data_IF_803216302829
#
_entry.id   IF_803216302829
#
_cell.length_a   1.000
_cell.length_b   1.000
_cell.length_c   1.000
_cell.angle_alpha   90.00
_cell.angle_beta   90.00
_cell.angle_gamma   90.00
#
_symmetry.space_group_name_H-M   'P 1'
#
loop_
_entity.id
_entity.type
_entity.pdbx_description
1 polymer ?
#
# COMPACT_ATOMS: atom_id res chain seq x y z
N UNK A 1 -3.97 -61.40 -23.71
CA UNK A 1 -2.17 -60.56 -24.66
C UNK A 1 -2.31 -59.28 -24.22
N UNK A 2 -1.54 -58.43 -24.00
CA UNK A 2 -1.66 -57.40 -22.70
C UNK A 2 -2.14 -55.96 -23.27
N UNK A 3 -2.17 -54.88 -22.23
CA UNK A 3 -1.56 -54.48 -20.33
C UNK A 3 -2.47 -53.63 -20.07
N UNK A 4 -2.56 -53.96 -18.82
CA UNK A 4 -2.15 -52.89 -17.33
C UNK A 4 -2.65 -51.47 -17.56
N UNK A 5 -3.31 -51.59 -16.65
CA UNK A 5 -3.53 -50.07 -15.95
C UNK A 5 -3.05 -49.85 -14.26
N UNK A 6 -2.19 -49.36 -13.68
CA UNK A 6 -2.32 -49.39 -12.48
C UNK A 6 -2.47 -47.85 -11.92
N UNK A 7 -3.13 -48.14 -10.79
CA UNK A 7 -3.13 -47.34 -9.27
C UNK A 7 -3.92 -45.87 -9.25
N UNK A 8 -4.43 -46.13 -8.03
CA UNK A 8 -5.61 -45.15 -8.09
C UNK A 8 -5.37 -44.92 -5.93
N UNK A 9 -4.82 -43.99 -5.15
CA UNK A 9 -5.00 -43.39 -4.28
C UNK A 9 -4.91 -44.79 -2.93
N UNK A 10 -3.94 -44.25 -2.26
CA UNK A 10 -3.61 -44.47 -0.56
C UNK A 10 -4.49 -43.34 0.48
N UNK A 11 -4.13 -43.89 1.38
CA UNK A 11 -4.99 -43.75 2.76
C UNK A 11 -6.19 -42.77 3.52
N UNK A 12 -6.71 -43.46 3.69
CA UNK A 12 -7.80 -42.92 4.78
C UNK A 12 -8.00 -43.87 6.04
N UNK A 13 -7.32 -43.20 6.98
CA UNK A 13 -6.94 -44.03 8.18
C UNK A 13 -7.67 -43.52 9.64
N UNK A 14 -8.49 -44.44 10.17
CA UNK A 14 -9.95 -44.52 11.47
C UNK A 14 -8.99 -44.05 12.91
N UNK A 15 -10.16 -43.21 13.69
CA UNK A 15 -10.04 -43.30 14.97
C UNK A 15 -9.89 -43.84 15.81
N UNK A 16 -9.51 -43.46 16.95
CA UNK A 16 -9.87 -43.98 18.70
C UNK A 16 -8.92 -44.84 19.13
N UNK A 17 -8.58 -44.59 20.37
CA UNK A 17 -8.50 -44.80 21.39
C UNK A 17 -8.38 -43.68 23.03
N UNK A 18 -9.24 -44.20 23.64
CA UNK A 18 -9.25 -43.53 25.30
C UNK A 18 -8.53 -44.87 26.07
N UNK A 19 -8.12 -44.34 26.65
CA UNK A 19 -7.40 -45.17 28.16
C UNK A 19 -6.81 -44.08 29.21
N UNK A 20 -7.49 -44.05 29.99
CA UNK A 20 -7.18 -43.31 31.55
C UNK A 20 -6.99 -44.41 32.62
N UNK A 21 -5.83 -44.20 33.18
CA UNK A 21 -5.37 -44.67 34.40
C UNK A 21 -5.20 -43.30 35.51
N UNK A 22 -5.65 -43.24 37.06
CA UNK A 22 -5.58 -42.42 37.77
C UNK A 22 -4.19 -42.31 38.85
N UNK A 23 -3.55 -41.68 39.77
CA UNK A 23 -3.50 -41.76 40.77
C UNK A 23 -2.87 -40.68 41.57
N UNK A 24 -3.53 -40.79 42.80
CA UNK A 24 -3.84 -39.70 43.69
C UNK A 24 -2.08 -38.95 44.35
N UNK A 25 -2.34 -37.74 44.64
CA UNK A 25 -1.43 -36.91 45.85
C UNK A 25 -2.06 -35.74 46.67
N UNK A 26 -2.40 -36.10 47.62
CA UNK A 26 -2.96 -34.79 48.91
C UNK A 26 -2.01 -34.51 49.53
N UNK A 27 -1.60 -33.46 50.49
CA UNK A 27 -2.37 -32.76 50.98
C UNK A 27 -1.58 -31.73 51.63
N UNK A 28 -1.65 -30.30 52.64
CA UNK A 28 -2.59 -29.56 52.89
C UNK A 28 -1.96 -28.14 53.28
N UNK A 29 -2.67 -27.14 53.18
CA UNK A 29 -3.00 -26.14 53.96
C UNK A 29 -1.41 -24.94 54.64
N UNK A 30 -1.78 -23.99 54.45
CA UNK A 30 -1.19 -22.73 54.68
C UNK A 30 -0.56 -22.35 55.79
N UNK A 31 -0.24 -21.48 57.21
CA UNK A 31 -0.44 -19.98 56.97
C UNK A 31 0.73 -19.39 56.95
N UNK A 32 0.78 -17.85 55.90
CA UNK A 32 1.80 -16.90 56.76
C UNK A 32 3.08 -16.47 57.10
N UNK A 33 3.65 -15.71 56.52
CA UNK A 33 5.06 -14.99 56.59
C UNK A 33 5.36 -13.96 55.55
N UNK A 34 5.11 -13.17 56.08
CA UNK A 34 5.72 -11.40 55.65
C UNK A 34 7.15 -11.48 55.20
N UNK A 35 7.74 -10.91 54.13
CA UNK A 35 8.69 -9.93 54.04
C UNK A 35 9.14 -9.76 52.30
N UNK A 36 9.24 -8.32 52.01
CA UNK A 36 9.08 -7.83 51.03
C UNK A 36 10.92 -7.86 50.46
N UNK A 37 10.43 -8.34 48.99
CA UNK A 37 12.07 -8.18 48.23
C UNK A 37 11.43 -8.06 46.80
N UNK A 38 10.84 -7.06 45.97
CA UNK A 38 10.95 -7.12 44.76
C UNK A 38 12.00 -7.15 43.75
N UNK A 39 12.20 -8.00 42.58
CA UNK A 39 12.64 -7.37 41.73
C UNK A 39 11.81 -7.27 40.26
N UNK A 40 12.11 -6.67 39.55
CA UNK A 40 11.77 -5.56 38.43
C UNK A 40 10.80 -6.93 37.10
N UNK A 41 9.48 -6.86 37.39
CA UNK A 41 8.92 -7.32 35.98
C UNK A 41 8.41 -6.33 35.22
N UNK A 42 8.76 -6.29 34.01
CA UNK A 42 8.27 -5.23 32.95
C UNK A 42 6.09 -5.68 32.69
N UNK A 43 5.89 -4.46 32.63
CA UNK A 43 4.95 -4.41 32.33
C UNK A 43 4.40 -4.60 30.51
N UNK A 44 3.59 -5.47 30.37
CA UNK A 44 3.14 -6.12 29.03
C UNK A 44 2.18 -4.72 28.45
N UNK A 45 2.48 -4.77 26.70
CA UNK A 45 1.68 -4.12 26.21
C UNK A 45 0.48 -3.00 26.42
N UNK A 46 0.38 -2.19 26.74
CA UNK A 46 -0.79 -1.20 26.93
C UNK A 46 -0.92 -0.58 25.27
N UNK A 47 -1.82 -1.65 24.68
CA UNK A 47 -2.83 -0.69 23.05
C UNK A 47 -3.07 0.86 23.40
N UNK A 48 -1.98 1.86 22.70
CA UNK A 48 -2.57 2.85 23.21
C UNK A 48 -4.05 3.02 22.47
N UNK A 49 -5.27 3.32 23.13
CA UNK A 49 -6.67 3.87 22.49
C UNK A 49 -6.27 5.19 22.36
N UNK A 50 -6.99 5.64 20.99
CA UNK A 50 -6.93 6.80 20.50
C UNK A 50 -7.47 7.66 21.44
N UNK A 51 -6.80 8.93 22.13
CA UNK A 51 -7.49 9.56 22.64
C UNK A 51 -8.22 10.04 22.01
N UNK A 52 -9.59 10.85 22.69
CA UNK A 52 -10.99 11.54 22.13
C UNK A 52 -10.74 12.71 21.73
N UNK A 53 -10.86 12.81 20.44
CA UNK A 53 -10.94 14.63 20.49
C UNK A 53 -9.67 15.43 19.46
N UNK A 54 -8.64 14.63 18.48
CA UNK A 54 -8.07 15.35 17.37
C UNK A 54 -9.07 15.93 16.71
N UNK A 55 -9.03 17.22 16.56
CA UNK A 55 -9.91 18.09 15.08
C UNK A 55 -8.62 17.13 13.79
N UNK A 56 -10.14 16.24 13.16
CA UNK A 56 -9.81 15.24 11.92
C UNK A 56 -9.23 16.29 10.99
N UNK A 57 -9.85 17.93 10.64
CA UNK A 57 -9.75 18.63 9.77
C UNK A 57 -8.84 20.23 10.72
N UNK A 58 -7.73 20.47 10.25
CA UNK A 58 -6.87 21.38 10.55
C UNK A 58 -6.36 22.70 9.64
N UNK A 59 -7.27 23.80 9.33
CA UNK A 59 -6.00 24.90 8.91
C UNK A 59 -5.12 25.21 9.12
N UNK A 60 -4.07 24.89 8.35
CA UNK A 60 -2.41 25.28 8.43
C UNK A 60 -2.47 27.03 8.47
N UNK A 61 -3.11 27.67 6.91
CA UNK A 61 -2.52 28.64 6.37
C UNK A 61 -3.76 28.74 5.42
N UNK A 62 -3.88 29.98 5.31
CA UNK A 62 -4.43 30.48 3.79
C UNK A 62 -4.86 29.24 2.78
N UNK A 63 -3.72 28.63 2.33
CA UNK A 63 -3.66 27.46 1.11
C UNK A 63 -3.20 26.04 1.61
N UNK A 64 -3.26 25.89 3.31
CA UNK A 64 -2.95 24.70 3.25
C UNK A 64 -4.24 23.88 4.47
N UNK A 65 -4.52 22.91 4.31
CA UNK A 65 -5.08 21.81 5.35
C UNK A 65 -4.70 20.54 5.76
N UNK A 66 -5.01 20.15 7.10
CA UNK A 66 -4.57 18.99 7.47
C UNK A 66 -5.51 18.57 7.69
N UNK A 67 -5.63 17.24 7.16
CA UNK A 67 -6.99 16.38 7.63
C UNK A 67 -6.17 14.38 8.03
N UNK A 68 -6.02 14.35 9.28
CA UNK A 68 -5.49 13.36 9.99
C UNK A 68 -4.19 13.80 9.62
N UNK A 69 -3.15 12.98 9.31
CA UNK A 69 -1.88 12.91 8.62
C UNK A 69 -1.50 14.01 7.45
N UNK A 70 -2.68 13.88 6.32
CA UNK A 70 -2.40 14.19 4.98
C UNK A 70 -2.49 15.76 5.01
N UNK A 71 -1.53 16.25 4.56
CA UNK A 71 -1.39 17.95 4.49
C UNK A 71 -1.84 18.04 2.91
N UNK A 72 -2.93 18.92 2.52
CA UNK A 72 -2.74 19.62 0.93
C UNK A 72 -2.69 21.08 0.79
N UNK A 73 -2.12 21.82 -0.11
CA UNK A 73 -1.94 22.60 -0.91
C UNK A 73 -2.88 23.11 -1.55
N UNK A 74 -3.78 24.21 -1.36
CA UNK A 74 -5.21 24.94 -2.73
C UNK A 74 -4.54 25.15 -3.68
N UNK A 75 -3.49 25.51 -3.41
CA UNK A 75 -2.71 26.61 -4.50
C UNK A 75 -1.84 25.91 -5.60
N UNK A 76 -1.00 25.03 -5.08
CA UNK A 76 -0.04 24.29 -5.65
C UNK A 76 -0.58 22.71 -6.40
N UNK A 77 -2.01 22.37 -5.25
CA UNK A 77 -2.83 21.45 -5.75
C UNK A 77 -1.72 19.92 -5.43
N UNK A 78 -1.30 20.09 -4.03
CA UNK A 78 -0.31 19.44 -3.86
C UNK A 78 -0.80 18.31 -2.27
N UNK A 79 -0.42 17.02 -2.10
CA UNK A 79 -0.89 16.69 -0.96
C UNK A 79 0.13 16.02 -0.62
N UNK A 80 0.98 16.28 0.69
CA UNK A 80 2.06 14.87 1.48
C UNK A 80 1.45 14.35 2.42
N UNK A 81 2.17 13.61 2.41
CA UNK A 81 1.72 12.08 3.82
C UNK A 81 3.00 11.67 4.44
N UNK A 82 2.92 11.44 5.21
CA UNK A 82 4.24 10.71 6.00
C UNK A 82 3.90 8.69 5.38
N UNK A 83 5.22 7.97 5.22
CA UNK A 83 5.47 6.39 4.74
C UNK A 83 6.38 6.00 5.27
N UNK A 84 6.69 5.22 5.22
CA UNK A 84 8.39 4.33 5.71
C UNK A 84 8.94 3.54 4.29
N UNK A 85 10.13 3.43 3.70
CA UNK A 85 10.75 2.52 3.22
C UNK A 85 10.10 1.24 3.81
N UNK A 86 9.61 0.34 3.19
CA UNK A 86 9.14 -1.34 3.72
C UNK A 86 10.21 -2.34 2.99
N UNK A 87 9.88 -2.55 1.55
CA UNK A 87 10.73 -3.08 1.05
C UNK A 87 12.28 -3.12 0.09
N UNK A 88 13.02 -3.77 0.01
CA UNK A 88 13.68 -3.59 -1.02
C UNK A 88 14.66 -4.81 -2.27
N UNK A 89 13.87 -6.17 -2.01
CA UNK A 89 13.94 -7.36 -2.22
C UNK A 89 12.55 -8.10 -2.62
N UNK A 90 12.05 -8.73 -3.43
CA UNK A 90 11.00 -9.37 -3.91
C UNK A 90 10.02 -8.40 -5.25
N UNK A 91 9.06 -9.06 -5.50
CA UNK A 91 8.42 -8.70 -6.22
C UNK A 91 7.57 -7.43 -5.71
N UNK A 92 6.86 -6.81 -6.72
CA UNK A 92 6.04 -5.19 -5.79
C UNK A 92 4.61 -5.60 -6.57
N UNK A 93 3.77 -5.91 -6.05
CA UNK A 93 2.64 -5.44 -6.12
C UNK A 93 1.83 -4.25 -5.99
N UNK A 94 2.60 -3.54 -4.98
CA UNK A 94 1.75 -2.40 -4.63
C UNK A 94 3.05 -1.08 -4.76
N UNK A 95 2.67 -0.36 -4.46
CA UNK A 95 3.97 1.17 -4.02
C UNK A 95 3.61 1.30 -2.69
N UNK A 96 2.22 1.56 -2.41
CA UNK A 96 2.16 2.39 -1.24
C UNK A 96 0.51 1.47 -0.69
N UNK A 97 1.03 0.59 0.84
CA UNK A 97 -0.11 0.27 1.29
C UNK A 97 0.17 0.34 2.95
N UNK A 98 -1.42 0.69 3.34
CA UNK A 98 -1.13 0.79 4.88
C UNK A 98 -0.24 -0.14 5.81
N UNK A 99 -0.24 0.25 6.95
CA UNK A 99 0.66 -1.08 7.67
C UNK A 99 0.18 -1.98 7.94
N UNK A 100 -1.39 -2.16 7.59
CA UNK A 100 -2.43 -3.47 7.94
C UNK A 100 -2.76 -4.08 6.60
N UNK A 101 -2.03 -3.07 5.47
CA UNK A 101 -2.11 -4.10 4.06
C UNK A 101 -1.03 -4.98 3.97
N UNK A 102 -1.04 -5.12 2.95
CA UNK A 102 -0.16 -6.10 1.72
C UNK A 102 1.54 -5.95 2.22
N UNK A 103 2.41 -5.66 3.30
CA UNK A 103 3.07 -5.36 3.26
C UNK A 103 4.67 -6.21 2.94
N UNK A 104 3.86 -7.14 2.69
CA UNK A 104 5.05 -8.39 2.43
C UNK A 104 5.83 -8.12 1.06
N UNK A 105 4.89 -7.48 -0.14
CA UNK A 105 4.90 -7.21 -1.53
C UNK A 105 4.74 -5.74 -2.55
N UNK A 106 5.43 -4.30 -1.19
CA UNK A 106 4.98 -3.38 -1.06
C UNK A 106 6.18 -2.55 -0.60
N UNK A 107 6.40 -1.37 -1.93
CA UNK A 107 8.00 -0.65 -1.72
C UNK A 107 7.86 -0.06 -0.48
N UNK A 108 6.68 0.79 0.06
CA UNK A 108 6.54 1.89 0.90
C UNK A 108 5.00 1.39 1.72
N UNK A 109 4.71 1.41 3.33
CA UNK A 109 3.96 1.30 4.36
C UNK A 109 3.74 2.56 4.77
N UNK A 110 2.56 2.95 5.00
CA UNK A 110 1.95 4.18 5.71
C UNK A 110 0.94 3.84 6.85
N UNK A 111 0.79 5.24 7.90
CA UNK A 111 -0.39 4.60 8.68
C UNK A 111 -1.14 5.33 8.45
N UNK A 112 -1.62 6.13 7.40
CA UNK A 112 -2.42 7.55 7.54
C UNK A 112 -3.92 6.66 7.00
N UNK A 113 -4.73 7.46 7.18
CA UNK A 113 -6.29 6.79 7.02
C UNK A 113 -6.98 7.38 5.31
N UNK A 114 -6.50 6.18 4.45
CA UNK A 114 -7.43 6.58 3.11
C UNK A 114 -8.64 7.48 2.94
N UNK A 115 -9.15 7.28 3.75
CA UNK A 115 -10.61 7.83 3.62
C UNK A 115 -9.88 9.49 3.36
N UNK A 116 -9.10 9.61 4.30
CA UNK A 116 -8.72 10.87 4.44
C UNK A 116 -7.68 11.79 3.17
N UNK A 117 -6.82 10.68 3.01
CA UNK A 117 -6.45 10.94 1.68
C UNK A 117 -7.50 11.28 0.41
N UNK A 118 -8.50 10.13 0.13
CA UNK A 118 -9.04 10.14 -0.89
C UNK A 118 -10.02 11.79 -0.91
N UNK A 119 -10.53 12.31 0.63
CA UNK A 119 -11.11 13.68 0.58
C UNK A 119 -10.23 14.57 0.09
N UNK A 120 -8.58 14.88 0.63
CA UNK A 120 -7.78 15.24 0.09
C UNK A 120 -7.57 15.62 -1.19
N UNK A 121 -7.95 14.49 -2.32
CA UNK A 121 -7.88 14.41 -3.53
C UNK A 121 -9.16 15.25 -4.35
N UNK A 122 -10.04 14.92 -3.86
CA UNK A 122 -11.55 15.92 -4.33
C UNK A 122 -11.45 16.61 -3.86
N UNK A 123 -11.01 17.61 -2.82
CA UNK A 123 -10.70 18.80 -2.16
C UNK A 123 -9.98 19.64 -3.35
N UNK A 124 -8.64 19.00 -3.44
CA UNK A 124 -7.81 19.64 -4.71
C UNK A 124 -8.51 19.32 -6.37
N UNK A 125 -10.24 18.76 -6.56
CA UNK A 125 -10.40 18.51 -7.79
C UNK A 125 -9.88 17.99 -8.21
N UNK A 126 -9.29 16.64 -7.82
CA UNK A 126 -8.88 15.22 -8.85
C UNK A 126 -10.18 14.57 -9.10
N UNK A 127 -10.49 14.02 -10.30
CA UNK A 127 -11.23 13.48 -11.04
C UNK A 127 -10.88 12.32 -10.84
N UNK A 128 -11.62 11.06 -10.33
CA UNK A 128 -11.52 9.42 -10.21
C UNK A 128 -12.09 8.60 -11.91
N UNK A 129 -11.06 8.10 -12.33
CA UNK A 129 -10.79 7.63 -13.60
C UNK A 129 -11.07 6.11 -13.82
N UNK A 130 -12.16 5.51 -14.40
CA UNK A 130 -12.91 3.59 -14.03
C UNK A 130 -12.27 3.23 -15.38
N UNK A 131 -11.16 3.89 -16.61
CA UNK A 131 -11.05 3.61 -17.67
C UNK A 131 -10.05 2.17 -17.33
N UNK A 132 -8.94 1.89 -16.05
CA UNK A 132 -8.23 0.45 -16.21
C UNK A 132 -9.54 -0.99 -15.42
N UNK A 133 -10.35 -0.19 -15.35
CA UNK A 133 -11.56 -1.60 -14.64
C UNK A 133 -12.82 -2.01 -15.97
N UNK A 134 -13.01 -3.14 -16.13
CA UNK A 134 -14.41 -3.74 -16.78
C UNK A 134 -15.85 -3.00 -16.38
N UNK A 135 -16.67 -2.44 -17.54
CA UNK A 135 -17.91 -2.68 -16.82
C UNK A 135 -18.58 -3.61 -16.15
N UNK A 136 -18.95 -3.28 -15.38
CA UNK A 136 -19.96 -4.45 -14.54
C UNK A 136 -21.36 -4.43 -14.69
N UNK A 137 -22.14 -5.77 -14.31
CA UNK A 137 -23.20 -5.69 -14.48
C UNK A 137 -23.59 -5.54 -12.80
N UNK A 138 -25.44 -5.47 -12.29
CA UNK A 138 -25.62 -5.21 -11.20
C UNK A 138 -25.20 -6.64 -10.28
N UNK A 139 -24.72 -7.63 -11.02
CA UNK A 139 -24.69 -9.69 -10.38
C UNK A 139 -23.34 -9.14 -10.15
N UNK A 140 -22.32 -7.97 -10.61
CA UNK A 140 -20.83 -8.54 -10.48
C UNK A 140 -20.66 -8.84 -11.70
N UNK A 141 -20.74 -9.32 -12.65
CA UNK A 141 -20.92 -10.45 -13.78
C UNK A 141 -20.09 -9.03 -15.02
N UNK A 142 -19.20 -9.45 -15.88
CA UNK A 142 -19.13 -8.29 -17.24
C UNK A 142 -18.63 -9.26 -18.24
N UNK A 143 -18.69 -8.06 -19.41
CA UNK A 143 -18.30 -8.72 -20.75
C UNK A 143 -16.86 -8.55 -21.01
N UNK A 144 -16.12 -7.90 -20.69
CA UNK A 144 -15.16 -7.47 -20.48
C UNK A 144 -14.80 -5.80 -20.93
N UNK A 145 -16.18 -5.38 -21.36
CA UNK A 145 -15.99 -4.18 -22.36
C UNK A 145 -15.37 -3.18 -21.01
N UNK A 146 -14.23 -2.12 -21.32
CA UNK A 146 -14.02 -1.07 -20.82
C UNK A 146 -14.67 0.46 -20.88
N UNK A 147 -15.04 1.21 -19.88
CA UNK A 147 -16.01 1.95 -20.32
C UNK A 147 -14.97 3.20 -20.85
N UNK A 148 -16.06 3.98 -21.68
CA UNK A 148 -15.68 4.90 -22.48
C UNK A 148 -15.36 6.09 -21.42
N UNK A 149 -14.07 6.43 -21.09
CA UNK A 149 -13.86 7.77 -20.24
C UNK A 149 -14.05 9.30 -21.09
N UNK A 150 -14.33 10.34 -20.46
CA UNK A 150 -14.02 11.71 -21.27
C UNK A 150 -12.58 11.62 -21.14
N UNK A 151 -11.45 12.64 -22.33
CA UNK A 151 -10.47 12.49 -22.05
C UNK A 151 -10.38 13.99 -20.82
N UNK A 152 -11.13 14.77 -20.59
CA UNK A 152 -10.82 15.60 -19.42
C UNK A 152 -10.32 14.93 -18.27
N UNK A 153 -11.42 14.13 -17.74
CA UNK A 153 -11.83 12.81 -16.94
C UNK A 153 -10.13 12.10 -16.82
N UNK A 154 -9.81 11.65 -17.63
CA UNK A 154 -8.88 11.19 -17.94
C UNK A 154 -7.39 11.88 -17.68
N UNK A 155 -7.24 13.03 -17.84
CA UNK A 155 -6.60 14.16 -17.87
C UNK A 155 -6.18 14.30 -15.99
N UNK A 156 -7.50 14.47 -15.52
CA UNK A 156 -7.64 15.17 -13.98
C UNK A 156 -7.65 13.82 -13.53
N UNK A 157 -7.49 12.45 -13.68
CA UNK A 157 -7.16 11.44 -12.53
C UNK A 157 -5.33 11.12 -12.77
N UNK A 158 -4.48 12.18 -13.65
CA UNK A 158 -3.08 11.54 -13.46
C UNK A 158 -2.96 12.25 -12.86
N UNK A 159 -1.61 11.77 -11.88
CA UNK A 159 -0.51 12.36 -10.89
C UNK A 159 0.26 11.63 -11.16
N UNK A 160 1.65 12.86 -10.50
CA UNK A 160 2.85 12.02 -10.33
C UNK A 160 3.11 11.93 -8.18
N UNK A 161 3.71 11.07 -8.41
CA UNK A 161 3.80 10.58 -6.92
C UNK A 161 5.44 10.77 -6.83
N UNK A 162 5.61 11.42 -5.76
CA UNK A 162 7.33 12.07 -5.28
C UNK A 162 7.55 11.49 -4.33
N UNK A 163 8.82 11.01 -3.83
CA UNK A 163 9.08 10.45 -2.90
C UNK A 163 10.48 11.51 -2.51
N UNK A 164 10.31 12.52 -1.11
CA UNK A 164 11.66 12.82 -0.82
C UNK A 164 11.78 12.02 1.30
N UNK A 165 13.04 12.02 0.99
CA UNK A 165 14.08 11.64 2.50
C UNK A 165 15.31 11.75 2.61
N UNK A 166 15.85 11.57 3.75
CA UNK A 166 16.73 11.89 4.31
C UNK A 166 17.14 10.66 4.25
N UNK A 167 18.90 10.94 3.90
CA UNK A 167 19.53 9.41 4.33
C UNK A 167 21.04 9.84 4.78
N UNK A 168 21.89 9.66 5.79
CA UNK A 168 22.91 10.21 6.21
C UNK A 168 23.09 11.71 6.19
N UNK A 169 21.51 12.66 6.78
CA UNK A 169 21.67 13.80 6.03
C UNK A 169 21.76 14.58 4.98
N UNK A 170 21.94 13.92 4.27
CA UNK A 170 21.37 14.24 2.58
C UNK A 170 20.25 13.79 2.14
N UNK A 171 19.81 14.97 1.40
CA UNK A 171 18.09 15.21 0.53
C UNK A 171 18.12 14.15 -0.18
N UNK A 172 17.15 13.71 -0.62
CA UNK A 172 16.74 12.68 -2.05
C UNK A 172 15.36 13.10 -2.18
N UNK A 173 15.16 13.08 -3.09
CA UNK A 173 14.29 13.31 -4.34
C UNK A 173 14.01 12.31 -5.41
N UNK A 174 13.22 11.10 -5.84
CA UNK A 174 12.37 10.68 -6.89
C UNK A 174 11.27 10.78 -6.80
N UNK A 175 10.53 10.40 -8.37
CA UNK A 175 9.63 9.54 -8.48
C UNK A 175 9.59 8.50 -8.23
N UNK A 176 8.34 7.71 -7.89
CA UNK A 176 8.11 6.10 -7.98
C UNK A 176 8.29 5.26 -8.88
N UNK A 177 8.28 6.30 -10.12
CA UNK A 177 8.70 5.23 -11.43
C UNK A 177 10.25 4.94 -11.16
N UNK A 178 11.29 6.03 -10.65
CA UNK A 178 12.58 5.84 -10.33
C UNK A 178 13.05 5.12 -9.36
N UNK A 179 12.10 4.11 -8.58
CA UNK A 179 12.43 3.66 -7.50
C UNK A 179 12.01 2.32 -8.09
N UNK A 180 11.45 1.45 -9.08
CA UNK A 180 10.91 0.30 -9.58
C UNK A 180 11.92 0.18 -10.99
N UNK A 181 12.18 -1.02 -10.94
CA UNK A 181 12.36 -1.96 -12.12
C UNK A 181 12.48 -3.00 -12.73
N UNK A 182 11.82 -3.22 -14.11
CA UNK A 182 11.85 -4.79 -14.89
C UNK A 182 12.50 -5.41 -14.60
N UNK A 183 11.62 -6.79 -13.73
CA UNK A 183 13.21 -7.93 -13.61
C UNK A 183 13.29 -8.29 -14.90
N UNK A 184 12.68 -8.81 -15.99
CA UNK A 184 13.13 -9.23 -17.07
C UNK A 184 14.50 -8.89 -17.70
N UNK A 185 14.48 -7.27 -17.86
CA UNK A 185 15.43 -5.75 -18.60
C UNK A 185 15.80 -5.28 -17.73
N UNK A 186 16.29 -5.60 -16.80
CA UNK A 186 16.44 -4.34 -15.91
C UNK A 186 16.14 -3.23 -15.49
N UNK A 187 15.48 -2.61 -16.69
CA UNK A 187 15.33 -1.33 -17.10
C UNK A 187 13.98 -0.44 -15.89
N UNK A 188 14.43 0.81 -15.51
CA UNK A 188 13.69 1.60 -14.35
C UNK A 188 12.72 1.64 -15.25
N UNK A 189 11.54 1.70 -14.70
CA UNK A 189 10.19 1.79 -14.57
C UNK A 189 9.69 2.98 -15.62
N UNK A 190 9.74 3.01 -16.87
CA UNK A 190 9.01 4.22 -17.92
C UNK A 190 8.59 5.37 -17.03
N UNK A 191 8.82 6.54 -16.89
CA UNK A 191 8.29 7.81 -17.01
C UNK A 191 7.09 7.69 -17.25
N UNK A 192 5.51 8.24 -16.56
CA UNK A 192 4.36 8.33 -17.13
C UNK A 192 3.87 8.33 -15.67
N UNK A 193 2.44 8.70 -15.60
CA UNK A 193 1.18 9.10 -14.68
C UNK A 193 1.02 7.90 -13.55
N UNK A 194 0.37 8.22 -12.64
CA UNK A 194 -0.71 7.14 -11.81
C UNK A 194 -1.95 7.30 -12.30
N UNK A 195 -3.04 6.51 -12.25
CA UNK A 195 -4.52 6.94 -11.98
C UNK A 195 -5.18 6.78 -10.78
N UNK A 196 -5.37 8.05 -10.39
CA UNK A 196 -6.46 8.33 -9.81
C UNK A 196 -7.94 7.60 -9.72
N UNK A 197 -8.17 5.76 -9.29
CA UNK A 197 -9.10 5.54 -9.35
C UNK A 197 -10.05 5.62 -8.34
N UNK A 198 -9.63 6.33 -7.06
CA UNK A 198 -10.57 6.89 -6.47
C UNK A 198 -11.31 5.52 -5.31
N UNK A 199 -10.51 4.22 -5.34
CA UNK A 199 -11.06 2.95 -4.91
C UNK A 199 -12.70 2.78 -5.16
N UNK A 200 -13.13 0.90 -4.58
CA UNK A 200 -14.89 1.10 -4.49
C UNK A 200 -14.97 1.50 -3.12
N UNK A 201 -16.20 1.36 -3.45
CA UNK A 201 -17.48 1.22 -1.90
C UNK A 201 -17.95 0.37 -1.99
N UNK A 202 -17.80 -0.60 -0.86
CA UNK A 202 -18.65 -1.40 -0.89
C UNK A 202 -19.31 -1.47 0.47
N UNK A 203 -20.67 -1.85 0.76
CA UNK A 203 -21.50 -1.68 1.87
C UNK A 203 -21.57 -0.25 2.80
N UNK A 204 -21.19 0.41 1.77
CA UNK A 204 -21.31 1.96 2.54
C UNK A 204 -19.91 2.31 2.54
N UNK A 205 -18.73 1.40 2.72
CA UNK A 205 -17.09 1.48 3.39
C UNK A 205 -16.47 1.72 2.37
N UNK A 206 -15.80 2.89 2.46
CA UNK A 206 -14.44 2.59 1.49
C UNK A 206 -13.56 1.71 1.62
N UNK A 207 -13.35 0.76 0.55
CA UNK A 207 -12.09 -0.20 0.36
C UNK A 207 -10.97 -0.13 0.62
N UNK A 208 -10.78 0.85 0.04
CA UNK A 208 -9.11 1.04 0.24
C UNK A 208 -8.41 1.18 1.78
N UNK A 209 -9.74 1.37 2.93
CA UNK A 209 -9.45 1.63 4.38
C UNK A 209 -9.72 0.22 4.87
N UNK A 210 -10.59 -0.43 4.22
CA UNK A 210 -10.69 -1.73 4.41
C UNK A 210 -9.46 -2.70 4.74
N UNK A 211 -8.90 -2.66 3.05
CA UNK A 211 -8.17 -3.65 2.42
C UNK A 211 -6.39 -2.86 2.61
N UNK A 212 -6.33 -1.34 3.24
CA UNK A 212 -4.86 -1.17 3.14
C UNK A 212 -4.38 -0.66 1.74
N UNK A 213 -5.11 -1.17 0.72
CA UNK A 213 -4.44 -0.84 -0.77
C UNK A 213 -4.70 0.46 -0.89
N UNK A 214 -3.29 1.35 -1.55
CA UNK A 214 -3.35 2.90 -1.66
C UNK A 214 -2.57 3.14 -3.38
N UNK A 215 -1.89 2.52 -3.76
CA UNK A 215 -0.98 2.45 -4.87
C UNK A 215 -0.44 1.04 -5.19
N UNK A 216 -1.40 0.54 -6.07
CA UNK A 216 -1.01 -0.68 -6.69
C UNK A 216 -0.65 -0.81 -8.17
N UNK A 217 0.40 -1.52 -8.52
CA UNK A 217 1.21 -2.14 -9.44
C UNK A 217 0.35 -2.69 -10.19
N UNK A 218 0.03 -3.83 -9.97
CA UNK A 218 -0.86 -4.93 -10.00
C UNK A 218 -2.11 -4.28 -9.91
N UNK A 219 -3.05 -4.25 -10.96
CA UNK A 219 -4.26 -3.24 -10.51
C UNK A 219 -5.77 -3.45 -10.17
N UNK A 220 -5.93 -2.96 -8.97
CA UNK A 220 -6.64 -3.42 -7.98
C UNK A 220 -7.29 -2.55 -7.75
N UNK A 221 -8.87 -2.96 -8.19
CA UNK A 221 -9.90 -1.89 -7.71
C UNK A 221 -10.28 -1.31 -6.21
N UNK A 222 -9.84 -2.35 -4.95
CA UNK A 222 -9.98 -1.83 -4.03
C UNK A 222 -8.82 -0.51 -3.96
N UNK A 223 -7.45 -0.21 -4.59
CA UNK A 223 -6.63 0.63 -4.93
C UNK A 223 -6.97 2.11 -4.90
N UNK A 224 -6.14 3.45 -4.21
CA UNK A 224 -7.24 4.57 -4.58
C UNK A 224 -6.43 5.21 -5.95
N UNK A 225 -4.94 4.59 -6.29
CA UNK A 225 -4.25 4.80 -7.04
C UNK A 225 -3.40 3.41 -8.12
N UNK A 226 -3.23 3.31 -9.36
CA UNK A 226 -3.02 2.16 -9.87
C UNK A 226 -2.08 2.86 -11.20
N UNK A 227 -1.00 1.49 -11.40
CA UNK A 227 -0.33 1.66 -12.64
C UNK A 227 -0.80 1.65 -14.06
N UNK A 228 -0.69 2.24 -14.83
CA UNK A 228 -1.73 2.34 -16.57
C UNK A 228 -1.32 1.37 -17.12
N UNK A 229 0.21 1.08 -16.72
CA UNK A 229 1.06 -0.07 -17.55
C UNK A 229 0.00 -1.47 -17.70
N UNK A 230 1.06 -2.52 -18.51
CA UNK A 230 0.50 -3.42 -18.87
C UNK A 230 0.19 -4.51 -17.67
N UNK A 231 0.60 -4.45 -16.96
CA UNK A 231 0.75 -5.57 -15.53
C UNK A 231 -0.66 -6.14 -15.15
N UNK A 232 -1.73 -5.86 -15.72
CA UNK A 232 -2.83 -6.38 -15.85
C UNK A 232 -3.41 -6.89 -17.13
N UNK A 233 -2.57 -7.32 -18.31
CA UNK A 233 -2.72 -8.13 -19.94
C UNK A 233 -3.20 -9.22 -19.55
N UNK A 234 -4.55 -10.15 -19.76
CA UNK A 234 -4.61 -11.37 -19.59
C UNK A 234 -3.35 -12.19 -20.73
N UNK A 235 -3.03 -13.13 -20.00
CA UNK A 235 -1.47 -13.75 -20.80
C UNK A 235 -0.43 -13.30 -20.24
N UNK A 236 0.20 -11.99 -20.20
CA UNK A 236 1.23 -11.69 -19.40
C UNK A 236 1.49 -12.05 -18.07
N UNK A 237 2.89 -12.53 -17.62
CA UNK A 237 3.18 -12.75 -16.39
C UNK A 237 2.45 -11.12 -15.78
N UNK A 238 1.68 -11.52 -14.47
CA UNK A 238 1.77 -10.49 -13.23
C UNK A 238 3.01 -9.69 -12.74
N UNK A 239 2.83 -8.06 -13.05
CA UNK A 239 3.91 -7.28 -13.08
C UNK A 239 5.28 -8.15 -12.31
N UNK A 240 6.34 -7.93 -13.53
CA UNK A 240 8.04 -8.51 -13.51
C UNK A 240 8.76 -7.14 -12.38
N UNK A 241 7.91 -6.28 -11.73
CA UNK A 241 8.16 -5.39 -10.69
C UNK A 241 9.14 -5.69 -9.35
N UNK A 242 10.40 -4.85 -9.33
CA UNK A 242 11.46 -5.13 -8.18
C UNK A 242 12.01 -3.30 -7.90
N UNK A 243 12.09 -3.47 -6.57
CA UNK A 243 12.67 -2.35 -6.36
C UNK A 243 13.93 -1.74 -6.93
N UNK A 244 14.40 -0.84 -7.06
CA UNK A 244 15.88 0.05 -7.34
C UNK A 244 16.55 0.06 -6.59
N UNK A 245 17.26 -0.95 -5.96
CA UNK A 245 17.88 -0.89 -4.54
C UNK A 245 18.82 0.47 -4.67
N UNK A 246 19.43 0.74 -6.10
CA UNK A 246 20.59 1.90 -6.38
C UNK A 246 20.03 3.07 -6.07
N UNK A 247 18.27 3.16 -5.94
CA UNK A 247 18.17 4.57 -5.34
C UNK A 247 17.49 4.60 -4.00
N UNK A 248 16.56 3.48 -3.89
CA UNK A 248 15.72 3.58 -2.53
C UNK A 248 17.19 2.86 -1.50
N UNK A 249 16.86 4.23 -0.39
CA UNK A 249 17.36 3.79 0.75
C UNK A 249 17.32 2.59 1.58
N UNK A 250 17.95 2.09 3.01
CA UNK A 250 17.29 0.93 3.80
C UNK A 250 16.26 0.94 4.66
N UNK A 251 15.42 -0.22 4.78
CA UNK A 251 14.72 -0.72 4.93
C UNK A 251 14.18 0.34 6.20
N UNK A 252 13.07 1.06 6.68
CA UNK A 252 12.54 1.67 7.85
C UNK A 252 13.04 3.29 7.26
N UNK A 253 13.52 3.69 5.97
CA UNK A 253 13.86 5.17 6.31
C UNK A 253 12.36 5.88 6.21
N UNK A 254 12.54 6.52 6.73
CA UNK A 254 11.11 7.99 6.77
C UNK A 254 11.13 8.25 5.40
N UNK A 255 9.93 8.79 4.80
CA UNK A 255 9.84 9.32 3.54
C UNK A 255 8.41 10.27 3.48
N UNK A 256 8.73 11.86 2.77
CA UNK A 256 7.42 11.91 2.90
C UNK A 256 6.93 11.64 0.95
N UNK A 257 5.87 11.42 1.06
CA UNK A 257 5.26 10.94 0.06
C UNK A 257 4.27 12.45 -1.28
N UNK A 258 4.84 12.59 -2.33
CA UNK A 258 3.93 14.21 -2.41
C UNK A 258 2.61 13.43 -3.55
N UNK A 259 2.34 13.89 -3.62
CA UNK A 259 1.12 13.66 -5.05
C UNK A 259 0.39 15.12 -5.31
N UNK A 260 0.50 15.12 -6.91
CA UNK A 260 0.43 16.04 -7.39
C UNK A 260 -0.53 15.99 -8.99
N UNK A 261 -0.69 16.71 -9.73
CA UNK A 261 -1.03 16.45 -11.05
C UNK A 261 0.38 16.21 -11.82
N UNK A 262 -0.16 15.55 -12.96
CA UNK A 262 0.63 14.90 -13.78
C UNK A 262 0.90 16.28 -14.62
N UNK A 263 2.13 16.65 -14.94
CA UNK A 263 2.97 17.89 -15.52
C UNK A 263 1.82 17.40 -17.41
N UNK A 264 1.47 18.54 -17.89
CA UNK A 264 1.45 18.63 -19.17
C UNK A 264 2.32 18.01 -19.96
N UNK A 265 2.00 17.38 -21.38
CA UNK A 265 3.03 16.90 -22.17
C UNK A 265 4.71 17.55 -22.15
N UNK A 266 4.16 19.33 -22.69
CA UNK A 266 5.51 20.37 -22.86
C UNK A 266 6.21 20.94 -21.59
N UNK A 267 5.38 20.52 -20.29
CA UNK A 267 6.01 20.80 -18.96
C UNK A 267 7.09 19.62 -18.78
N UNK A 268 7.07 18.32 -18.86
CA UNK A 268 7.65 17.36 -18.70
C UNK A 268 9.33 17.55 -19.52
N UNK A 269 9.10 18.34 -20.55
CA UNK A 269 10.63 18.24 -21.38
C UNK A 269 11.73 19.52 -21.15
N UNK A 270 11.01 20.57 -19.47
CA UNK A 270 11.72 21.47 -19.64
C UNK A 270 12.56 21.80 -18.30
N UNK A 271 12.23 20.94 -17.63
CA UNK A 271 13.47 20.93 -15.96
C UNK A 271 14.63 19.85 -16.56
N UNK A 272 15.66 20.63 -16.62
CA UNK A 272 16.85 19.76 -16.25
C UNK A 272 16.85 19.10 -15.45
N UNK A 273 16.85 17.84 -15.46
CA UNK A 273 17.39 16.76 -14.19
C UNK A 273 18.63 16.65 -13.82
N UNK A 274 18.36 16.93 -12.10
CA UNK A 274 19.39 17.43 -11.93
C UNK A 274 20.86 16.51 -12.27
N UNK A 275 21.90 17.10 -12.79
CA UNK A 275 23.22 16.40 -13.48
C UNK A 275 23.59 15.76 -11.81
N UNK A 276 23.77 13.89 -12.52
CA UNK A 276 24.60 12.95 -11.29
C UNK A 276 25.65 13.63 -11.50
N UNK A 277 25.85 14.08 -10.27
CA UNK A 277 27.36 14.12 -9.67
C UNK A 277 28.30 13.44 -10.64
N UNK A 278 29.10 13.61 -11.17
CA UNK A 278 29.60 12.23 -11.77
C UNK A 278 30.81 11.94 -10.72
N UNK A 279 31.64 10.99 -10.56
CA UNK A 279 32.51 10.60 -9.89
C UNK A 279 34.00 11.66 -10.02
#
# INVERSE_FOLDING_TARGET
MPAEHRAMFALLRCLALCLAITSAGAAPSEPAGATDATPAAAPATGGVEPAKGQAVFVQLDENRLKIGEVELNKHSRLIHFPAVFNQRDGLLEYVIVHDKGKVHESLLRTSINATHLNIALKLLGFESSRELFPLRDEEGGGDGLMPVVPPAVKAAARVEIRLQWKDGGTAHSATVNECIKNTKNDKVMAAGPWIYGGSAVHEGRFVAEMTGDIVAILTNEAAIFNFPGDSNKVGENYGDWFVLTKVVPTIGTPVTVQIGPWPPATAAAGQPRPEAAKP
#
